data_IF_656578747664
#
_entry.id   IF_656578747664
#
_cell.length_a   1.000
_cell.length_b   1.000
_cell.length_c   1.000
_cell.angle_alpha   90.00
_cell.angle_beta   90.00
_cell.angle_gamma   90.00
#
_symmetry.space_group_name_H-M   'P 1'
#
loop_
_entity.id
_entity.type
_entity.pdbx_description
1 polymer ?
#
# COMPACT_ATOMS: atom_id res chain seq x y z
N UNK A 1 7.38 20.93 2.38
CA UNK A 1 7.43 20.26 1.33
C UNK A 1 6.78 18.97 1.61
N UNK A 2 5.17 18.46 0.79
CA UNK A 2 4.88 17.04 1.10
C UNK A 2 5.16 16.36 0.88
N UNK A 3 6.64 16.07 0.06
CA UNK A 3 6.96 14.94 -0.06
C UNK A 3 9.05 14.75 0.41
N UNK A 4 9.11 13.58 0.04
CA UNK A 4 10.75 13.56 0.63
C UNK A 4 11.17 11.97 0.26
N UNK A 5 12.41 12.37 -0.33
CA UNK A 5 13.32 11.60 -1.13
C UNK A 5 13.78 10.75 0.32
N UNK A 6 13.50 9.09 -0.11
CA UNK A 6 13.94 8.18 0.68
C UNK A 6 15.33 7.63 0.20
N UNK A 7 15.54 7.61 -0.94
CA UNK A 7 16.64 7.07 -1.83
C UNK A 7 17.68 7.82 -2.10
N UNK A 8 18.92 8.05 -1.35
CA UNK A 8 19.80 9.45 -1.81
C UNK A 8 20.33 8.96 -3.44
N UNK A 9 20.43 8.19 -3.14
CA UNK A 9 21.75 7.32 -4.39
C UNK A 9 20.75 7.70 -6.29
N UNK A 10 19.34 8.26 -5.71
CA UNK A 10 18.43 7.89 -6.88
C UNK A 10 18.07 9.18 -6.87
N UNK A 11 18.74 10.30 -7.06
CA UNK A 11 18.07 11.64 -7.30
C UNK A 11 17.31 12.22 -8.38
N UNK A 12 17.59 11.18 -9.07
CA UNK A 12 16.76 11.99 -10.72
C UNK A 12 16.37 10.45 -11.58
N UNK A 13 14.80 10.56 -11.59
CA UNK A 13 14.21 9.46 -12.08
C UNK A 13 14.98 8.78 -13.27
N UNK A 14 15.53 7.76 -13.21
CA UNK A 14 15.87 6.98 -13.98
C UNK A 14 15.29 6.73 -15.54
N UNK A 15 16.06 7.60 -16.61
CA UNK A 15 15.24 8.20 -17.95
C UNK A 15 14.71 7.14 -18.70
N UNK A 16 15.15 5.23 -18.27
CA UNK A 16 14.90 3.50 -18.90
C UNK A 16 13.08 3.58 -18.05
N UNK A 17 13.07 4.53 -17.15
CA UNK A 17 11.59 3.63 -15.89
C UNK A 17 10.38 3.46 -16.96
N UNK A 18 10.06 2.36 -17.03
CA UNK A 18 8.99 2.21 -17.61
C UNK A 18 7.49 2.11 -17.14
N UNK A 19 7.32 2.41 -16.10
CA UNK A 19 6.13 3.08 -15.06
C UNK A 19 6.57 3.87 -13.89
N UNK A 20 5.70 4.49 -13.27
CA UNK A 20 5.65 5.21 -11.91
C UNK A 20 4.20 4.00 -10.92
N UNK A 21 5.12 3.81 -9.94
CA UNK A 21 4.38 3.01 -9.10
C UNK A 21 4.20 3.90 -8.54
N UNK A 22 3.16 3.37 -7.64
CA UNK A 22 2.60 4.29 -6.07
C UNK A 22 2.16 3.58 -5.62
N UNK A 23 3.19 2.64 -4.56
CA UNK A 23 2.76 1.95 -3.42
C UNK A 23 2.40 2.19 -2.50
N UNK A 24 0.40 1.96 -2.63
CA UNK A 24 -0.64 2.69 -1.55
C UNK A 24 -0.75 1.18 -0.51
N UNK A 25 -0.29 2.03 0.84
CA UNK A 25 -0.58 1.00 1.93
C UNK A 25 -1.54 1.74 3.07
N UNK A 26 -1.50 3.18 3.61
CA UNK A 26 -2.19 4.10 4.49
C UNK A 26 -3.42 4.29 3.95
N UNK A 27 -3.13 5.42 3.01
CA UNK A 27 -4.14 5.94 2.46
C UNK A 27 -4.66 5.22 1.46
N UNK A 28 -5.64 4.64 1.72
CA UNK A 28 -6.28 3.81 1.02
C UNK A 28 -7.54 4.30 0.31
N UNK A 29 -7.22 5.32 -0.52
CA UNK A 29 -8.68 6.21 -1.06
C UNK A 29 -8.51 7.01 -2.08
N UNK A 30 -9.07 6.83 -2.78
CA UNK A 30 -8.63 7.73 -4.56
C UNK A 30 -8.95 9.28 -4.60
N UNK A 31 -9.91 9.73 -3.82
CA UNK A 31 -9.91 11.14 -3.45
C UNK A 31 -8.79 11.94 -1.97
N UNK A 32 -8.47 12.85 -2.54
CA UNK A 32 -7.87 13.23 -1.53
C UNK A 32 -6.51 12.62 -0.99
N UNK A 33 -5.79 11.77 -1.39
CA UNK A 33 -4.18 11.47 -1.88
C UNK A 33 -3.48 12.30 -2.15
N UNK A 34 -2.88 13.15 -1.46
CA UNK A 34 -1.64 13.64 -2.13
C UNK A 34 -0.58 12.60 -2.41
N UNK A 35 -0.28 12.18 -2.07
CA UNK A 35 0.44 10.49 -2.54
C UNK A 35 0.04 10.30 -4.29
N UNK A 36 -0.99 9.94 -4.30
CA UNK A 36 -1.53 9.47 -5.64
C UNK A 36 -1.56 10.98 -6.73
N UNK A 37 -2.32 11.65 -6.26
CA UNK A 37 -2.33 12.85 -7.54
C UNK A 37 -0.55 13.71 -7.46
N UNK A 38 0.57 13.18 -6.78
CA UNK A 38 1.51 13.71 -6.70
C UNK A 38 2.27 12.53 -7.77
N UNK A 39 2.07 10.77 -7.39
CA UNK A 39 2.47 9.84 -8.51
C UNK A 39 1.70 9.95 -9.88
N UNK A 40 0.64 10.56 -10.25
CA UNK A 40 0.01 11.10 -11.25
C UNK A 40 0.82 12.30 -11.92
N UNK A 41 1.26 13.18 -11.45
CA UNK A 41 2.06 14.41 -11.56
C UNK A 41 2.72 13.46 -12.25
N UNK A 42 4.15 12.76 -11.65
CA UNK A 42 5.21 12.28 -11.99
C UNK A 42 4.72 11.57 -13.22
N UNK A 43 4.00 10.85 -13.41
CA UNK A 43 3.65 10.19 -14.56
C UNK A 43 3.53 10.97 -16.16
N UNK A 44 2.39 11.52 -15.64
CA UNK A 44 2.23 12.42 -16.70
C UNK A 44 3.41 13.52 -17.35
N UNK A 45 4.27 13.83 -15.95
CA UNK A 45 5.43 14.54 -16.58
C UNK A 45 6.64 13.84 -17.06
N UNK A 46 6.71 12.39 -17.13
CA UNK A 46 7.26 11.46 -17.49
C UNK A 46 7.25 10.99 -18.71
N UNK A 47 5.25 11.21 -19.36
CA UNK A 47 5.28 10.03 -20.13
C UNK A 47 4.99 8.40 -20.21
N UNK A 48 4.79 8.17 -18.84
CA UNK A 48 4.73 6.96 -18.85
C UNK A 48 3.70 6.42 -17.87
N UNK A 49 3.25 5.07 -17.80
CA UNK A 49 1.97 4.69 -17.08
C UNK A 49 2.10 4.29 -15.54
N UNK A 50 1.18 5.20 -14.66
CA UNK A 50 0.84 4.85 -13.18
C UNK A 50 0.58 3.52 -13.20
N UNK A 51 0.98 2.99 -12.18
CA UNK A 51 0.13 1.91 -11.28
C UNK A 51 0.23 1.90 -10.03
N UNK A 52 -0.96 1.61 -9.63
CA UNK A 52 -1.32 1.55 -8.33
C UNK A 52 -1.19 -0.01 -7.08
N UNK A 53 -0.73 0.08 -6.47
CA UNK A 53 -0.25 -1.36 -6.03
C UNK A 53 -0.62 -1.36 -4.61
N UNK A 54 -1.34 -2.42 -4.15
CA UNK A 54 -1.19 -2.39 -2.41
C UNK A 54 -0.91 -4.17 -2.57
N UNK A 55 0.02 -4.15 -1.18
CA UNK A 55 0.59 -5.82 -0.75
C UNK A 55 -0.13 -6.09 0.71
N UNK A 56 -0.83 -6.75 0.36
CA UNK A 56 -1.38 -7.50 1.63
C UNK A 56 -0.31 -7.99 2.66
N UNK A 57 -0.75 -8.52 4.28
CA UNK A 57 0.37 -8.57 4.74
C UNK A 57 0.28 -9.84 4.79
N UNK A 58 1.11 -10.47 5.11
CA UNK A 58 1.36 -12.33 5.19
C UNK A 58 0.46 -13.03 5.81
N UNK A 59 0.14 -14.24 6.24
CA UNK A 59 -0.61 -14.55 7.13
C UNK A 59 0.41 -15.06 8.52
N UNK A 60 0.03 -14.98 9.66
CA UNK A 60 0.80 -15.33 10.67
C UNK A 60 1.18 -16.51 10.77
N UNK A 61 2.38 -16.89 11.39
CA UNK A 61 2.92 -18.40 11.46
C UNK A 61 2.40 -19.49 11.50
N UNK A 62 2.19 -20.68 10.74
CA UNK A 62 1.46 -21.73 11.17
C UNK A 62 1.30 -22.03 12.87
N UNK A 63 2.75 -21.83 13.73
CA UNK A 63 2.67 -22.41 15.12
C UNK A 63 3.15 -21.77 16.28
N UNK A 64 1.76 -20.56 16.04
CA UNK A 64 1.96 -19.36 17.03
C UNK A 64 1.02 -19.75 17.97
N UNK A 65 0.49 -21.17 18.15
CA UNK A 65 -0.51 -21.34 18.98
C UNK A 65 -0.64 -22.24 20.13
N UNK A 66 0.64 -22.27 20.68
CA UNK A 66 0.55 -22.67 21.94
C UNK A 66 -0.29 -21.45 23.42
N UNK A 67 -1.68 -21.74 23.54
CA UNK A 67 -2.14 -20.91 24.87
C UNK A 67 -1.92 -21.30 26.20
N UNK A 68 0.12 -21.26 26.16
CA UNK A 68 0.44 -20.97 27.32
C UNK A 68 0.27 -19.09 27.96
N UNK A 69 -0.66 -19.51 28.81
CA UNK A 69 -1.16 -18.49 29.55
C UNK A 69 0.07 -17.52 30.28
N UNK A 70 0.87 -18.00 30.21
CA UNK A 70 2.08 -17.62 30.79
C UNK A 70 3.03 -16.56 30.46
N UNK A 71 2.66 -16.40 29.00
CA UNK A 71 3.74 -15.69 28.01
C UNK A 71 3.03 -14.49 27.93
N UNK A 72 4.13 -13.28 27.76
CA UNK A 72 3.21 -11.89 27.67
C UNK A 72 2.64 -11.80 26.48
N UNK A 73 1.50 -10.83 26.27
CA UNK A 73 0.77 -10.76 25.13
C UNK A 73 2.05 -10.48 24.06
N UNK A 74 1.48 -11.31 23.22
CA UNK A 74 2.14 -11.65 21.42
C UNK A 74 1.72 -9.98 20.51
N UNK A 75 3.20 -10.20 20.11
CA UNK A 75 3.33 -8.96 19.48
C UNK A 75 1.97 -8.31 18.47
N UNK A 76 1.20 -7.43 18.35
CA UNK A 76 0.18 -7.29 17.39
C UNK A 76 0.43 -7.37 15.81
N UNK A 77 1.87 -8.00 15.69
CA UNK A 77 2.21 -8.39 13.94
C UNK A 77 2.40 -9.88 13.89
N UNK A 78 2.33 -10.10 15.29
CA UNK A 78 1.91 -11.86 14.98
C UNK A 78 0.95 -12.26 15.21
N UNK A 79 -0.43 -11.69 15.53
CA UNK A 79 -1.72 -11.78 15.75
C UNK A 79 -2.60 -11.96 14.60
N UNK A 80 -3.31 -13.01 14.20
CA UNK A 80 -4.07 -13.34 12.76
C UNK A 80 -5.10 -12.10 12.71
N UNK A 81 -4.89 -11.81 11.53
CA UNK A 81 -5.43 -10.78 11.48
C UNK A 81 -7.64 -11.31 11.48
N UNK A 82 -7.76 -10.36 12.18
CA UNK A 82 -9.34 -10.36 12.66
C UNK A 82 -10.31 -10.27 11.35
N UNK A 83 -11.03 -11.79 11.61
CA UNK A 83 -12.12 -11.65 10.08
C UNK A 83 -12.69 -10.15 9.65
N UNK A 84 -13.01 -9.61 10.67
CA UNK A 84 -13.43 -8.44 11.11
C UNK A 84 -13.04 -7.26 10.35
N UNK A 85 -11.47 -7.46 10.53
CA UNK A 85 -10.74 -6.31 9.38
C UNK A 85 -10.20 -6.41 8.00
N UNK A 86 -9.96 -7.96 7.95
CA UNK A 86 -9.78 -8.85 6.60
C UNK A 86 -11.32 -8.04 5.93
N UNK A 87 -12.11 -8.24 6.10
CA UNK A 87 -13.88 -8.32 5.52
C UNK A 87 -13.47 -6.96 5.18
N UNK A 88 -13.41 -6.13 6.28
CA UNK A 88 -13.25 -4.57 5.91
C UNK A 88 -11.88 -4.28 4.95
N UNK A 89 -11.32 -4.88 4.87
CA UNK A 89 -9.42 -4.11 4.32
C UNK A 89 -10.20 -4.36 3.24
N UNK A 90 -10.30 -5.58 2.61
CA UNK A 90 -10.84 -6.36 0.82
C UNK A 90 -12.33 -5.50 0.39
N UNK A 91 -13.11 -5.41 1.47
CA UNK A 91 -14.14 -4.18 0.90
C UNK A 91 -13.50 -3.39 0.45
N UNK A 92 -13.00 -2.26 1.52
CA UNK A 92 -12.61 -1.38 1.14
C UNK A 92 -11.59 -1.04 0.20
N UNK A 93 -10.96 -1.96 -0.39
CA UNK A 93 -9.79 -2.31 -1.95
C UNK A 93 -10.63 -2.27 -2.56
N UNK A 94 -11.58 -3.50 -2.62
CA UNK A 94 -12.61 -3.49 -4.16
C UNK A 94 -13.25 -2.11 -4.77
N UNK A 95 -13.74 -1.49 -3.44
CA UNK A 95 -14.22 -0.19 -3.84
C UNK A 95 -13.40 1.09 -4.78
N UNK A 96 -11.76 1.03 -4.07
CA UNK A 96 -10.91 1.93 -4.52
C UNK A 96 -11.09 1.21 -6.20
N UNK A 97 -10.55 0.25 -5.74
CA UNK A 97 -10.41 -0.57 -7.75
C UNK A 97 -11.41 -0.24 -8.43
N UNK A 98 -12.25 -0.26 -8.05
CA UNK A 98 -13.48 0.16 -9.32
C UNK A 98 -13.16 1.52 -9.53
N UNK A 99 -12.92 2.39 -8.25
CA UNK A 99 -13.27 3.83 -8.61
C UNK A 99 -11.88 4.11 -9.57
N UNK A 100 -10.45 3.50 -9.31
CA UNK A 100 -9.48 4.16 -10.32
C UNK A 100 -9.04 2.82 -11.21
N UNK A 101 -10.15 2.02 -11.52
CA UNK A 101 -10.80 1.68 -13.05
C UNK A 101 -11.54 2.69 -13.68
N UNK A 102 -12.74 3.00 -13.21
CA UNK A 102 -13.85 4.33 -13.87
C UNK A 102 -12.80 5.17 -13.92
N UNK A 103 -11.96 5.94 -13.35
CA UNK A 103 -11.39 6.97 -13.56
C UNK A 103 -10.00 6.57 -14.74
N UNK A 104 -10.13 6.27 -15.66
CA UNK A 104 -9.23 5.63 -16.66
C UNK A 104 -9.77 6.67 -17.94
#
# INVERSE_FOLDING_TARGET
ERTKLLTPKAQKLKSAGKSIVYWMQRDVRTVDNWALSFAQHLSKSNNVPLKVLYCLPPPPPPNLGSDDDDLPPKPIATSPMPERYGSFLIGGLHHVHKELRDKK
#
